data_IF_117210896974
#
_entry.id   IF_117210896974
#
_cell.length_a   1.000
_cell.length_b   1.000
_cell.length_c   1.000
_cell.angle_alpha   90.00
_cell.angle_beta   90.00
_cell.angle_gamma   90.00
#
_symmetry.space_group_name_H-M   'P 1'
#
loop_
_entity.id
_entity.type
_entity.pdbx_description
1 polymer ?
#
# COMPACT_ATOMS: atom_id res chain seq x y z
N UNK A 1 18.92 8.73 21.53
CA UNK A 1 18.71 10.12 21.00
C UNK A 1 17.37 10.12 20.57
N UNK A 2 16.10 10.97 21.17
CA UNK A 2 15.13 11.20 20.67
C UNK A 2 15.01 11.89 19.48
N UNK A 3 14.27 10.76 18.61
CA UNK A 3 13.69 11.55 17.09
C UNK A 3 12.66 12.32 17.58
N UNK A 4 12.19 13.70 17.24
CA UNK A 4 11.10 14.23 17.31
C UNK A 4 11.04 14.05 15.95
N UNK A 5 9.96 13.48 15.77
CA UNK A 5 8.69 13.40 14.02
C UNK A 5 8.08 14.98 14.35
N UNK A 6 8.25 15.47 13.72
CA UNK A 6 7.65 16.63 13.26
C UNK A 6 6.13 16.40 12.50
N UNK A 7 5.19 15.86 13.25
CA UNK A 7 3.90 15.82 13.11
C UNK A 7 3.39 17.03 12.57
N UNK A 8 2.41 16.48 11.56
CA UNK A 8 1.48 17.19 10.33
C UNK A 8 1.00 18.31 11.51
N UNK A 9 0.38 19.29 11.74
CA UNK A 9 0.00 20.14 12.14
C UNK A 9 -1.63 19.94 12.42
N UNK A 10 -2.18 19.24 11.66
CA UNK A 10 -3.76 18.75 11.38
C UNK A 10 -4.22 17.49 11.86
N UNK A 11 -3.38 16.37 12.98
CA UNK A 11 -3.34 15.12 13.42
C UNK A 11 -3.11 15.62 15.09
N UNK A 12 -4.31 16.67 15.55
CA UNK A 12 -4.05 16.69 16.90
C UNK A 12 -5.20 16.00 17.63
N UNK A 13 -5.26 14.56 16.96
CA UNK A 13 -6.49 13.61 17.80
C UNK A 13 -5.38 12.66 17.44
N UNK A 14 -4.74 11.86 18.31
CA UNK A 14 -4.34 10.52 18.69
C UNK A 14 -5.17 9.21 18.74
N UNK A 15 -6.66 9.60 18.24
CA UNK A 15 -7.60 8.71 17.84
C UNK A 15 -8.08 8.31 16.59
N UNK A 16 -7.63 6.84 16.69
CA UNK A 16 -7.64 6.20 15.15
C UNK A 16 -8.65 5.72 15.03
N UNK A 17 -9.40 5.96 13.43
CA UNK A 17 -10.42 6.02 13.23
C UNK A 17 -10.80 6.47 11.16
N UNK A 18 -11.30 6.00 11.08
CA UNK A 18 -11.53 5.61 9.26
C UNK A 18 -12.22 6.70 8.91
N UNK A 19 -12.47 7.67 7.85
CA UNK A 19 -13.16 8.90 7.55
C UNK A 19 -14.28 7.37 6.41
N UNK A 20 -15.27 8.57 6.17
CA UNK A 20 -16.12 7.83 4.98
C UNK A 20 -15.41 8.00 3.44
N UNK A 21 -15.90 6.63 2.78
CA UNK A 21 -14.66 6.71 1.44
C UNK A 21 -15.96 7.27 0.46
N UNK A 22 -16.47 8.12 0.60
CA UNK A 22 -17.19 9.18 -0.56
C UNK A 22 -16.41 10.38 -0.87
N UNK A 23 -15.10 10.54 -0.45
CA UNK A 23 -14.21 11.45 -0.95
C UNK A 23 -13.11 10.79 -2.26
N UNK A 24 -13.71 9.29 -2.57
CA UNK A 24 -12.72 8.70 -3.10
C UNK A 24 -12.48 9.59 -4.76
N UNK A 25 -11.12 10.02 -5.51
CA UNK A 25 -11.46 10.16 -6.32
C UNK A 25 -10.69 9.57 -7.60
N UNK A 26 -11.27 8.89 -8.39
CA UNK A 26 -11.31 7.83 -9.78
C UNK A 26 -10.28 8.83 -10.60
N UNK A 27 -9.55 8.17 -10.92
CA UNK A 27 -8.14 8.24 -11.88
C UNK A 27 -8.27 7.28 -13.21
N UNK A 28 -9.07 7.40 -14.48
CA UNK A 28 -8.83 6.35 -15.65
C UNK A 28 -7.54 6.23 -16.11
N UNK A 29 -6.98 5.05 -16.04
CA UNK A 29 -5.21 5.21 -16.81
C UNK A 29 -5.68 4.44 -17.83
N UNK A 30 -6.80 3.89 -18.46
CA UNK A 30 -6.79 3.46 -19.80
C UNK A 30 -6.86 1.85 -19.66
N UNK A 31 -7.27 1.73 -21.17
CA UNK A 31 -7.21 -0.12 -21.08
C UNK A 31 -8.41 -0.87 -19.87
N UNK A 32 -9.16 -0.10 -19.33
CA UNK A 32 -9.90 -0.36 -18.34
C UNK A 32 -9.15 -0.23 -16.97
N UNK A 33 -7.63 0.06 -17.19
CA UNK A 33 -7.05 0.29 -15.33
C UNK A 33 -7.58 2.00 -15.06
N UNK A 34 -7.85 1.61 -13.77
CA UNK A 34 -8.50 3.29 -13.14
C UNK A 34 -7.18 3.13 -11.74
N UNK A 35 -7.13 4.21 -11.21
CA UNK A 35 -6.78 4.76 -9.80
C UNK A 35 -7.83 5.12 -9.02
N UNK A 36 -8.20 4.53 -7.61
CA UNK A 36 -8.63 5.74 -6.90
C UNK A 36 -8.10 6.36 -5.61
N UNK A 37 -8.32 7.11 -5.45
CA UNK A 37 -7.05 7.72 -4.65
C UNK A 37 -8.16 8.93 -3.25
N UNK A 38 -8.15 8.33 -1.81
CA UNK A 38 -8.64 9.03 -0.67
C UNK A 38 -7.38 9.75 -0.16
N UNK A 39 -6.87 11.08 0.10
CA UNK A 39 -6.01 11.72 1.26
C UNK A 39 -6.83 12.15 2.87
N UNK A 40 -5.55 11.56 3.85
CA UNK A 40 -6.29 11.61 4.78
C UNK A 40 -7.50 10.60 5.44
N UNK A 41 -7.47 9.10 5.06
CA UNK A 41 -8.54 8.54 5.11
C UNK A 41 -8.57 8.09 6.37
N UNK A 42 -7.07 7.78 7.17
CA UNK A 42 -7.36 6.95 8.40
C UNK A 42 -6.71 8.42 9.22
N UNK A 43 -7.47 8.56 10.35
CA UNK A 43 -6.46 9.79 11.54
C UNK A 43 -6.10 9.06 12.57
N UNK A 44 -5.11 9.84 13.20
CA UNK A 44 -4.23 9.00 13.77
C UNK A 44 -3.20 8.13 13.52
N UNK A 45 -3.01 8.19 12.42
CA UNK A 45 -1.62 7.38 11.59
C UNK A 45 -0.34 7.18 12.02
N UNK A 46 -0.20 7.71 12.93
CA UNK A 46 0.87 8.06 13.45
C UNK A 46 1.27 7.54 14.70
N UNK A 47 -0.10 7.14 15.61
CA UNK A 47 -0.16 6.15 16.31
C UNK A 47 0.03 4.53 16.11
N UNK A 48 -0.60 3.94 14.84
CA UNK A 48 -1.08 3.39 13.82
C UNK A 48 0.50 2.87 13.05
N UNK A 49 1.26 3.94 12.77
CA UNK A 49 2.19 3.94 12.19
C UNK A 49 3.82 3.20 13.71
N UNK A 50 3.77 3.81 14.85
CA UNK A 50 4.35 3.50 15.88
C UNK A 50 4.28 1.74 16.16
N UNK A 51 2.66 1.63 16.75
CA UNK A 51 2.09 0.49 16.88
C UNK A 51 2.84 -0.80 15.61
N UNK A 52 2.34 -0.41 14.82
CA UNK A 52 2.87 -1.57 13.35
C UNK A 52 4.28 -1.67 13.35
N UNK A 53 5.11 -0.73 13.81
CA UNK A 53 6.63 -0.48 13.79
C UNK A 53 7.03 -1.84 15.01
N UNK A 54 6.76 -1.39 15.69
CA UNK A 54 7.43 -1.89 16.78
C UNK A 54 6.64 -3.47 17.13
N UNK A 55 5.26 -3.77 16.90
CA UNK A 55 4.88 -5.30 17.07
C UNK A 55 4.65 -5.86 15.99
N UNK A 56 4.48 -5.33 14.65
CA UNK A 56 4.50 -6.27 13.53
C UNK A 56 5.92 -7.14 13.48
N UNK A 57 5.77 -8.32 13.16
CA UNK A 57 7.37 -9.38 13.04
C UNK A 57 7.43 -9.28 11.43
N UNK A 58 8.52 -8.22 11.40
CA UNK A 58 8.90 -7.91 10.28
C UNK A 58 9.87 -8.89 10.14
N UNK A 59 9.86 -9.11 8.70
CA UNK A 59 10.65 -10.27 8.07
C UNK A 59 11.88 -9.63 7.04
N UNK A 60 13.13 -9.58 6.68
CA UNK A 60 13.95 -9.03 5.77
C UNK A 60 13.67 -10.30 5.00
N UNK A 61 13.45 -10.07 3.24
CA UNK A 61 13.75 -11.24 2.60
C UNK A 61 15.29 -11.04 1.71
N UNK A 62 15.76 -12.13 1.04
CA UNK A 62 16.73 -12.24 0.02
C UNK A 62 16.14 -13.07 -1.08
N UNK A 63 16.56 -11.99 -2.34
CA UNK A 63 16.14 -12.84 -3.77
C UNK A 63 17.48 -12.78 -4.19
N UNK A 64 17.54 -14.18 -5.26
CA UNK A 64 18.47 -14.63 -6.16
C UNK A 64 17.87 -13.25 -7.47
N UNK A 65 18.92 -12.49 -7.74
CA UNK A 65 18.99 -12.02 -8.62
C UNK A 65 20.43 -12.13 -9.78
N UNK A 66 20.55 -12.73 -10.90
CA UNK A 66 21.33 -13.48 -11.17
C UNK A 66 22.29 -14.75 -10.46
N UNK A 67 23.34 -14.18 -10.51
CA UNK A 67 24.40 -15.47 -9.26
C UNK A 67 24.63 -14.75 -8.08
N UNK A 68 23.94 -13.83 -7.84
CA UNK A 68 24.32 -12.86 -6.53
C UNK A 68 22.27 -13.32 -5.64
N UNK A 69 22.66 -13.35 -4.23
CA UNK A 69 21.42 -13.16 -3.81
C UNK A 69 21.14 -12.00 -2.57
N UNK A 70 20.69 -10.77 -3.32
CA UNK A 70 20.28 -9.80 -2.53
C UNK A 70 18.94 -9.28 -1.87
N UNK A 71 19.79 -9.31 -0.41
CA UNK A 71 18.08 -8.46 0.47
C UNK A 71 17.56 -7.77 -0.46
N UNK A 72 15.74 -8.46 -0.27
CA UNK A 72 14.74 -7.41 -0.17
C UNK A 72 15.16 -5.99 0.48
N UNK A 73 15.43 -4.58 -0.21
CA UNK A 73 15.40 -3.92 0.75
C UNK A 73 14.05 -2.52 0.94
N UNK A 74 13.19 -3.64 1.91
CA UNK A 74 12.11 -3.28 2.63
C UNK A 74 12.47 -4.80 3.39
N UNK A 75 11.58 -4.23 4.78
CA UNK A 75 10.92 -5.46 5.63
C UNK A 75 9.34 -6.15 5.40
N UNK A 76 9.00 -7.28 5.42
CA UNK A 76 7.53 -7.53 5.06
C UNK A 76 6.60 -8.08 6.13
N UNK A 77 5.67 -8.45 6.14
CA UNK A 77 4.98 -9.19 6.65
C UNK A 77 3.64 -9.47 5.69
N UNK A 78 3.13 -10.88 6.02
CA UNK A 78 1.64 -11.46 5.74
C UNK A 78 0.50 -12.15 6.43
N UNK A 79 -0.33 -11.50 6.14
CA UNK A 79 -1.83 -11.91 6.83
C UNK A 79 -2.64 -12.61 5.83
N UNK A 80 -2.64 -13.90 5.85
CA UNK A 80 -3.74 -14.73 5.17
C UNK A 80 -5.18 -14.45 5.50
N UNK A 81 -6.26 -14.98 4.44
CA UNK A 81 -7.43 -14.72 4.69
C UNK A 81 -7.79 -15.39 6.37
N UNK A 82 -8.88 -15.10 7.22
CA UNK A 82 -8.96 -15.34 8.36
C UNK A 82 -7.84 -15.00 9.30
N UNK A 83 -6.60 -15.12 9.35
CA UNK A 83 -5.82 -14.06 10.52
C UNK A 83 -5.92 -13.25 11.35
N UNK A 84 -5.85 -12.79 12.06
CA UNK A 84 -5.79 -11.35 12.70
C UNK A 84 -4.76 -10.74 12.82
N UNK A 85 -5.35 -9.47 12.37
CA UNK A 85 -4.48 -8.49 11.68
C UNK A 85 -4.10 -7.51 12.90
N UNK A 86 -2.62 -7.04 12.60
CA UNK A 86 -1.97 -6.50 14.19
C UNK A 86 -2.25 -5.31 14.39
N UNK A 87 -3.86 -4.77 14.26
CA UNK A 87 -4.29 -3.84 14.60
C UNK A 87 -5.85 -3.77 13.90
N UNK A 88 -6.70 -3.70 15.13
CA UNK A 88 -8.74 -3.69 14.89
C UNK A 88 -8.86 -2.64 13.35
N UNK A 89 -8.64 -1.40 13.27
CA UNK A 89 -8.65 -0.75 12.18
C UNK A 89 -8.13 -0.85 10.81
N UNK A 90 -7.12 -1.95 10.85
CA UNK A 90 -6.66 -2.33 9.50
C UNK A 90 -7.97 -3.73 9.26
N UNK A 91 -8.78 -4.27 10.17
CA UNK A 91 -9.31 -5.00 10.13
C UNK A 91 -11.07 -4.67 9.63
N UNK A 92 -10.90 -3.12 10.44
CA UNK A 92 -12.50 -2.34 9.83
C UNK A 92 -12.06 -1.69 8.63
N UNK A 93 -10.65 -1.28 8.56
CA UNK A 93 -10.20 -0.64 7.14
C UNK A 93 -10.54 -1.62 5.81
N UNK A 94 -10.00 -3.27 5.79
CA UNK A 94 -10.83 -4.45 5.04
C UNK A 94 -11.96 -4.18 4.92
N UNK A 95 -12.51 -4.20 5.89
CA UNK A 95 -13.85 -4.43 5.69
C UNK A 95 -14.73 -3.82 5.08
N UNK A 96 -14.73 -2.30 5.63
CA UNK A 96 -15.11 -0.91 5.05
C UNK A 96 -14.91 -0.92 3.30
N UNK A 97 -13.89 -1.20 3.01
CA UNK A 97 -13.51 -1.11 1.41
C UNK A 97 -13.88 -2.32 0.63
N UNK A 98 -14.04 -3.87 1.24
CA UNK A 98 -14.90 -4.97 1.09
C UNK A 98 -16.44 -4.26 0.70
N UNK A 99 -16.76 -3.46 1.92
CA UNK A 99 -18.36 -3.27 1.40
C UNK A 99 -18.36 -2.49 0.97
N UNK A 100 -17.28 -0.96 0.22
CA UNK A 100 -17.43 -0.15 -0.59
C UNK A 100 -17.39 -0.57 -2.30
N UNK A 101 -16.48 -1.73 -2.14
CA UNK A 101 -16.24 -2.19 -4.06
C UNK A 101 -17.18 -3.69 -4.11
N UNK A 102 -18.10 -4.27 -3.32
CA UNK A 102 -18.78 -5.50 -3.54
C UNK A 102 -18.95 -5.32 -4.75
N UNK A 103 -19.85 -3.91 -5.59
CA UNK A 103 -20.83 -3.68 -6.55
C UNK A 103 -19.83 -3.78 -7.86
N UNK A 104 -18.44 -3.58 -7.56
CA UNK A 104 -17.61 -3.56 -9.14
C UNK A 104 -16.78 -4.48 -9.16
N UNK A 105 -16.33 -4.81 -7.87
CA UNK A 105 -15.14 -6.30 -7.50
C UNK A 105 -16.22 -7.53 -7.68
N UNK A 106 -17.25 -7.35 -7.09
CA UNK A 106 -17.82 -9.07 -6.95
C UNK A 106 -17.67 -10.06 -5.63
N UNK A 107 -16.54 -9.87 -4.96
CA UNK A 107 -15.46 -10.15 -3.85
C UNK A 107 -15.25 -9.59 -2.67
N UNK A 108 -14.75 -9.97 -1.47
CA UNK A 108 -14.28 -9.32 -0.58
C UNK A 108 -12.92 -9.15 -0.57
N UNK A 109 -12.25 -8.34 0.03
CA UNK A 109 -10.37 -7.96 0.22
C UNK A 109 -10.80 -9.00 1.31
N UNK A 110 -9.70 -9.91 1.33
CA UNK A 110 -9.36 -11.24 2.34
C UNK A 110 -7.84 -11.32 2.86
N UNK A 111 -7.17 -10.91 2.40
CA UNK A 111 -5.41 -10.47 2.77
C UNK A 111 -4.83 -9.62 3.04
N UNK A 112 -3.83 -9.22 3.59
CA UNK A 112 -3.15 -7.87 3.76
C UNK A 112 -1.62 -8.11 3.84
N UNK A 113 -1.31 -7.78 2.91
CA UNK A 113 0.59 -7.35 3.17
C UNK A 113 0.90 -6.52 3.32
N UNK A 114 1.69 -6.06 4.67
CA UNK A 114 2.64 -4.93 4.70
C UNK A 114 4.08 -5.03 4.25
N UNK A 115 4.48 -3.97 3.70
CA UNK A 115 5.54 -3.35 3.51
C UNK A 115 6.47 -2.28 4.53
N UNK A 116 7.18 -2.71 5.30
CA UNK A 116 8.20 -1.49 5.91
C UNK A 116 9.08 -1.40 5.40
N UNK A 117 9.41 0.13 4.54
CA UNK A 117 10.12 1.23 4.23
C UNK A 117 10.66 2.12 5.29
N UNK A 118 12.10 1.32 5.98
CA UNK A 118 12.93 2.05 6.63
C UNK A 118 12.98 3.46 6.38
N UNK A 119 13.68 3.71 5.31
CA UNK A 119 13.87 4.89 5.00
C UNK A 119 14.15 5.23 3.15
N UNK A 120 14.27 5.69 3.07
CA UNK A 120 14.78 6.53 1.34
C UNK A 120 15.69 5.44 0.54
N UNK A 121 16.48 4.81 1.18
CA UNK A 121 17.57 3.38 0.61
C UNK A 121 16.57 2.52 0.31
N UNK A 122 15.34 2.06 1.51
CA UNK A 122 14.50 1.07 0.93
C UNK A 122 13.69 1.26 -0.26
N UNK A 123 13.36 0.49 -0.88
CA UNK A 123 12.75 0.29 -1.98
C UNK A 123 11.78 -1.17 -2.62
N UNK A 124 11.48 -0.57 -3.97
CA UNK A 124 10.51 -1.77 -4.87
C UNK A 124 10.69 -0.83 -6.35
N UNK A 125 10.94 -2.65 -7.10
CA UNK A 125 11.39 -2.02 -8.12
C UNK A 125 10.16 -2.17 -9.44
N UNK A 126 9.95 -2.00 -10.43
CA UNK A 126 8.98 -1.96 -11.21
C UNK A 126 8.48 -3.40 -11.21
N UNK A 127 7.53 -3.32 -11.07
CA UNK A 127 6.35 -4.81 -10.82
C UNK A 127 4.84 -4.66 -11.32
N UNK A 128 4.05 -5.50 -11.82
CA UNK A 128 2.95 -5.83 -11.53
C UNK A 128 2.24 -6.96 -10.92
N UNK A 129 1.49 -7.11 -10.86
CA UNK A 129 0.94 -8.73 -9.74
C UNK A 129 1.08 -9.95 -11.31
N UNK A 130 1.93 -10.68 -11.43
CA UNK A 130 2.32 -11.30 -12.49
C UNK A 130 1.94 -12.67 -12.08
N UNK A 131 1.90 -12.98 -10.39
CA UNK A 131 1.54 -14.08 -10.16
C UNK A 131 -0.03 -14.20 -9.51
N UNK A 132 -1.08 -15.13 -9.47
CA UNK A 132 -2.10 -15.65 -9.34
C UNK A 132 -3.00 -15.03 -10.16
N UNK A 133 -4.36 -14.68 -10.10
CA UNK A 133 -5.56 -13.88 -10.83
C UNK A 133 -5.20 -13.12 -11.19
N UNK A 134 -4.52 -11.69 -10.22
CA UNK A 134 -4.48 -10.53 -10.66
C UNK A 134 -3.44 -10.44 -12.33
N UNK A 135 -2.74 -11.38 -12.45
CA UNK A 135 -1.97 -11.73 -13.85
C UNK A 135 -2.93 -11.38 -15.21
N UNK A 136 -4.33 -12.18 -14.81
CA UNK A 136 -5.14 -12.71 -16.00
C UNK A 136 -6.60 -12.35 -15.70
N UNK A 137 -6.96 -11.88 -14.71
CA UNK A 137 -8.52 -11.30 -14.34
C UNK A 137 -8.23 -10.22 -14.18
N UNK A 138 -9.89 -9.22 -14.04
CA UNK A 138 -9.42 -7.72 -13.18
C UNK A 138 -10.17 -7.78 -11.70
N UNK A 139 -9.28 -7.10 -11.14
CA UNK A 139 -9.01 -7.00 -10.09
C UNK A 139 -8.68 -5.74 -8.82
N UNK A 140 -8.79 -5.24 -7.55
CA UNK A 140 -8.19 -4.34 -6.85
C UNK A 140 -6.82 -4.90 -5.93
N UNK A 141 -6.16 -3.95 -5.81
CA UNK A 141 -5.60 -3.63 -4.72
C UNK A 141 -5.49 -2.36 -3.98
N UNK A 142 -5.78 -2.57 -2.56
CA UNK A 142 -5.81 -1.34 -1.96
C UNK A 142 -4.86 -1.14 -0.77
N UNK A 143 -4.06 -0.14 -1.19
CA UNK A 143 -3.28 0.75 -0.06
C UNK A 143 -3.76 1.90 0.88
N UNK A 144 -3.35 1.26 2.12
CA UNK A 144 -3.26 2.38 2.94
C UNK A 144 -1.55 2.59 3.43
N UNK A 145 -1.46 3.76 3.62
CA UNK A 145 0.01 4.01 3.69
C UNK A 145 -0.18 5.09 5.29
N UNK A 146 0.74 4.88 6.07
CA UNK A 146 1.32 5.37 7.25
C UNK A 146 2.88 5.64 7.38
N UNK A 147 2.99 6.87 7.84
CA UNK A 147 4.86 7.16 8.41
C UNK A 147 4.99 7.97 7.09
N UNK A 148 6.09 8.18 6.49
CA UNK A 148 6.67 9.32 5.85
C UNK A 148 5.93 9.29 4.30
N UNK A 149 6.37 10.14 3.70
CA UNK A 149 4.92 10.06 2.20
C UNK A 149 6.68 9.31 0.99
N UNK A 150 5.90 8.74 0.55
CA UNK A 150 6.61 8.14 -1.18
C UNK A 150 5.84 8.07 -1.84
N UNK A 151 7.06 8.16 -2.99
CA UNK A 151 6.04 8.26 -4.60
C UNK A 151 5.63 7.06 -4.64
N UNK A 152 4.49 6.28 -4.63
CA UNK A 152 3.84 5.53 -5.91
C UNK A 152 3.89 5.41 -7.36
N UNK A 153 4.76 4.83 -7.57
CA UNK A 153 5.14 5.13 -9.13
C UNK A 153 4.16 4.00 -9.71
N UNK A 154 3.30 4.83 -10.98
CA UNK A 154 2.94 3.97 -11.68
C UNK A 154 3.53 4.08 -13.24
N UNK A 155 3.59 3.19 -14.40
CA UNK A 155 3.73 3.23 -15.42
C UNK A 155 2.88 2.06 -16.62
N UNK A 156 2.50 2.42 -17.85
CA UNK A 156 1.66 0.89 -18.72
C UNK A 156 3.03 -0.17 -18.87
N UNK A 157 2.52 -1.05 -18.71
CA UNK A 157 3.45 -2.20 -19.10
C UNK A 157 4.15 -2.13 -20.47
N UNK A 158 5.30 -2.02 -20.81
CA UNK A 158 6.07 -1.89 -22.21
C UNK A 158 6.23 -0.91 -22.38
N UNK A 159 6.27 0.00 -21.56
CA UNK A 159 6.89 1.86 -21.46
C UNK A 159 5.92 2.54 -21.40
N UNK A 160 6.18 4.33 -21.33
CA UNK A 160 5.40 5.14 -21.20
C UNK A 160 5.63 6.23 -20.16
N UNK A 161 4.62 6.95 -19.96
CA UNK A 161 4.83 8.11 -18.68
C UNK A 161 4.45 7.43 -18.08
N UNK A 162 5.32 8.10 -17.11
CA UNK A 162 5.06 7.84 -15.33
C UNK A 162 4.30 8.76 -14.85
N UNK A 163 3.65 8.03 -13.79
CA UNK A 163 2.53 8.88 -12.66
C UNK A 163 2.88 9.06 -11.80
N UNK A 164 3.42 9.88 -11.04
CA UNK A 164 3.42 9.28 -9.42
C UNK A 164 2.46 9.81 -8.50
N UNK A 165 2.45 9.30 -7.45
CA UNK A 165 1.35 9.94 -6.54
C UNK A 165 1.66 9.66 -4.92
N UNK A 166 2.49 11.05 -4.96
CA UNK A 166 2.98 10.49 -3.26
C UNK A 166 1.47 10.03 -2.25
N UNK A 167 1.87 9.23 -1.61
CA UNK A 167 1.32 8.34 -0.72
C UNK A 167 2.19 8.87 0.91
N UNK A 168 1.36 9.62 1.39
CA UNK A 168 2.04 10.03 2.71
C UNK A 168 0.77 9.54 3.83
N UNK A 169 0.54 10.46 4.83
CA UNK A 169 -0.48 9.47 6.58
C UNK A 169 -1.24 9.95 6.33
N UNK A 170 -1.60 8.31 6.39
CA UNK A 170 -3.31 7.89 6.22
C UNK A 170 -3.70 8.22 4.71
N UNK A 171 -3.20 8.23 3.82
CA UNK A 171 -3.90 8.22 2.25
C UNK A 171 -3.89 6.64 1.93
N UNK A 172 -5.00 6.55 1.22
CA UNK A 172 -5.74 5.59 0.86
C UNK A 172 -5.25 5.79 -0.75
N UNK A 173 -5.03 4.66 -1.31
CA UNK A 173 -5.06 4.57 -2.85
C UNK A 173 -5.64 3.06 -3.51
N UNK A 174 -6.41 2.94 -4.21
CA UNK A 174 -7.08 1.70 -4.73
C UNK A 174 -6.81 1.84 -6.26
N UNK A 175 -5.96 0.54 -6.27
CA UNK A 175 -5.55 0.10 -8.08
C UNK A 175 -6.58 -0.72 -8.29
N UNK A 176 -7.41 -0.53 -9.36
CA UNK A 176 -8.60 -1.20 -9.64
C UNK A 176 -8.76 -1.80 -11.65
N UNK A 177 -9.80 -2.59 -11.67
CA UNK A 177 -9.62 -2.99 -13.19
C UNK A 177 -8.92 -3.47 -13.86
N UNK A 178 -8.50 -3.32 -15.04
CA UNK A 178 -7.08 -4.15 -14.98
C UNK A 178 -5.59 -3.37 -15.08
N UNK A 179 -5.82 -2.85 -14.07
CA UNK A 179 -4.23 -2.09 -13.77
C UNK A 179 -3.39 -3.11 -13.28
N UNK A 180 -3.52 -4.13 -12.43
CA UNK A 180 -2.31 -5.22 -12.00
C UNK A 180 -2.08 -6.31 -13.53
N UNK A 181 -2.53 -6.36 -14.79
CA UNK A 181 -2.35 -6.69 -15.79
C UNK A 181 -1.25 -5.39 -16.74
N UNK A 182 -1.87 -4.73 -17.02
CA UNK A 182 -1.95 -3.23 -18.41
C UNK A 182 -0.48 -2.41 -17.09
N UNK A 183 -0.60 -2.08 -16.33
CA UNK A 183 0.30 -0.99 -15.21
C UNK A 183 1.85 -1.77 -14.38
N UNK A 184 2.44 -1.41 -14.65
CA UNK A 184 3.87 -1.75 -13.26
C UNK A 184 3.32 -0.25 -12.27
N UNK A 185 4.15 -0.61 -10.78
CA UNK A 185 4.31 -0.04 -10.10
C UNK A 185 5.30 -0.39 -9.46
N UNK A 186 6.09 0.86 -8.51
CA UNK A 186 6.81 0.99 -7.47
C UNK A 186 7.03 1.83 -6.86
N UNK A 187 8.04 1.58 -5.66
CA UNK A 187 8.49 2.64 -4.62
C UNK A 187 10.00 2.73 -4.86
N UNK A 188 10.24 3.63 -5.80
CA UNK A 188 11.55 4.43 -6.35
C UNK A 188 12.23 4.28 -5.04
N UNK A 189 13.75 4.22 -4.88
CA UNK A 189 14.72 5.19 -3.87
C UNK A 189 14.55 6.65 -3.45
N UNK A 190 14.80 7.61 -3.00
CA UNK A 190 15.26 8.56 -2.44
C UNK A 190 16.41 9.26 -2.26
N UNK A 191 16.92 9.82 -2.82
CA UNK A 191 18.40 10.37 -2.13
C UNK A 191 17.74 11.32 -1.08
N UNK A 192 16.43 12.05 -0.84
CA UNK A 192 16.30 12.92 0.05
C UNK A 192 16.26 12.10 1.34
N UNK A 193 16.07 12.64 2.32
CA UNK A 193 16.10 11.93 3.44
C UNK A 193 14.38 11.88 3.50
N UNK A 194 14.28 10.75 3.81
CA UNK A 194 12.98 10.55 3.71
C UNK A 194 12.46 8.98 5.10
N UNK A 195 11.98 9.51 6.12
CA UNK A 195 11.56 8.88 7.24
C UNK A 195 10.86 7.44 6.92
N UNK A 196 10.64 6.75 7.44
CA UNK A 196 9.78 5.21 7.46
C UNK A 196 8.58 5.43 7.19
N UNK A 197 8.43 4.45 6.63
CA UNK A 197 6.92 4.42 5.74
C UNK A 197 6.41 2.56 6.08
N UNK A 198 5.14 2.14 6.49
CA UNK A 198 4.24 1.36 5.95
C UNK A 198 3.66 1.20 5.45
N UNK A 199 3.12 0.50 4.16
CA UNK A 199 2.90 -0.20 3.04
C UNK A 199 1.58 -0.99 3.53
N UNK A 200 0.09 -0.66 3.89
CA UNK A 200 -0.39 -2.26 3.70
C UNK A 200 -1.82 -2.25 2.91
N UNK A 201 -1.78 -3.39 2.39
CA UNK A 201 -2.10 -3.99 0.97
C UNK A 201 -3.18 -5.07 1.49
N UNK A 202 -4.68 -4.51 0.78
CA UNK A 202 -5.41 -5.72 1.13
C UNK A 202 -5.88 -5.72 -0.54
N UNK A 203 -5.82 -7.13 -0.34
CA UNK A 203 -6.43 -7.79 -1.79
C UNK A 203 -7.29 -9.43 -1.59
N UNK A 204 -7.98 -9.38 -2.68
CA UNK A 204 -8.70 -10.45 -2.64
C UNK A 204 -7.97 -11.85 -2.88
N UNK A 205 -8.85 -12.78 -2.64
CA UNK A 205 -8.41 -14.66 -2.49
C UNK A 205 -7.74 -14.62 -3.82
N UNK A 206 -6.44 -15.21 -3.62
CA UNK A 206 -5.81 -15.65 -5.34
C UNK A 206 -5.33 -14.18 -5.72
N UNK A 207 -5.00 -13.21 -5.39
CA UNK A 207 -4.09 -11.93 -5.66
C UNK A 207 -2.97 -11.82 -5.33
N UNK A 208 -1.52 -11.55 -5.36
CA UNK A 208 -0.70 -11.36 -4.58
C UNK A 208 0.08 -10.52 -5.47
#
# INVERSE_FOLDING_TARGET
MSTHLQGSLFDQTDELGLGPLDGLRRTVLGAGAWIDLLPGWLSGADALFERLAADVPWRAERRKMYDQTVDVPRLLAYYRAGDTLPHPVLAEARDALSAHYVAELGEPFTTAGLCYYRDGRDSVAWHGDRIGRGAREDTMVAILSVGAPRDLALRPRGGGDVLRRPLGHGDLIVMGGSCQRTWEHAIPKSTRAAGPRISIQFRPSGVN
#
